data_IF_580734108662
#
_entry.id   IF_580734108662
#
_cell.length_a   1.000
_cell.length_b   1.000
_cell.length_c   1.000
_cell.angle_alpha   90.00
_cell.angle_beta   90.00
_cell.angle_gamma   90.00
#
_symmetry.space_group_name_H-M   'P 1'
#
loop_
_entity.id
_entity.type
_entity.pdbx_description
1 polymer ?
#
# COMPACT_ATOMS: atom_id res chain seq x y z
N UNK A 1 -35.01 10.75 25.71
CA UNK A 1 -34.93 10.05 27.03
C UNK A 1 -33.28 8.75 26.64
N UNK A 2 -33.83 8.12 25.68
CA UNK A 2 -32.71 6.91 25.42
C UNK A 2 -31.80 7.33 25.07
N UNK A 3 -31.63 8.54 24.26
CA UNK A 3 -29.87 9.26 24.29
C UNK A 3 -29.20 9.23 24.94
N UNK A 4 -29.18 9.89 25.86
CA UNK A 4 -28.99 10.04 27.25
C UNK A 4 -28.31 9.00 27.86
N UNK A 5 -29.16 7.94 27.98
CA UNK A 5 -28.66 6.47 28.68
C UNK A 5 -27.15 6.46 27.45
N UNK A 6 -27.75 5.84 26.97
CA UNK A 6 -26.83 5.29 25.90
C UNK A 6 -25.27 6.22 25.51
N UNK A 7 -25.60 7.38 25.30
CA UNK A 7 -24.23 7.92 25.99
C UNK A 7 -23.38 8.25 27.48
N UNK A 8 -23.94 7.96 28.61
CA UNK A 8 -23.34 7.56 29.45
C UNK A 8 -23.34 5.91 29.84
N UNK A 9 -23.40 5.27 29.12
CA UNK A 9 -22.70 3.99 29.03
C UNK A 9 -21.66 3.87 28.41
N UNK A 10 -21.95 4.91 26.90
CA UNK A 10 -20.56 4.52 26.12
C UNK A 10 -19.17 5.37 26.71
N UNK A 11 -19.60 6.40 27.33
CA UNK A 11 -19.05 7.24 27.85
C UNK A 11 -17.85 6.67 28.85
N UNK A 12 -18.38 5.42 29.69
CA UNK A 12 -18.16 4.98 31.01
C UNK A 12 -17.19 4.34 30.49
N UNK A 13 -17.92 3.45 29.50
CA UNK A 13 -16.75 2.02 28.49
C UNK A 13 -15.43 2.92 28.11
N UNK A 14 -15.84 3.79 27.03
CA UNK A 14 -14.73 4.74 26.91
C UNK A 14 -13.55 5.20 28.17
N UNK A 15 -13.72 5.63 28.82
CA UNK A 15 -13.05 6.09 30.41
C UNK A 15 -12.75 5.14 31.03
N UNK A 16 -12.96 3.78 31.09
CA UNK A 16 -12.74 2.36 31.74
C UNK A 16 -11.61 1.72 30.16
N UNK A 17 -11.82 1.41 29.06
CA UNK A 17 -10.75 1.61 28.08
C UNK A 17 -9.51 2.64 28.18
N UNK A 18 -9.50 3.35 28.51
CA UNK A 18 -8.79 4.52 28.64
C UNK A 18 -7.67 4.79 29.58
N UNK A 19 -8.67 4.31 30.58
CA UNK A 19 -7.75 4.06 32.11
C UNK A 19 -6.54 2.70 32.32
N UNK A 20 -7.67 2.08 31.25
CA UNK A 20 -7.07 0.49 30.73
C UNK A 20 -5.68 0.91 30.37
N UNK A 21 -6.08 1.04 28.95
CA UNK A 21 -5.11 1.29 28.02
C UNK A 21 -3.70 2.62 28.86
N UNK A 22 -4.51 3.57 29.37
CA UNK A 22 -2.93 4.38 30.60
C UNK A 22 -1.90 3.33 31.19
N UNK A 23 -2.63 2.94 31.81
CA UNK A 23 -1.90 1.99 33.00
C UNK A 23 -1.21 0.71 31.95
N UNK A 24 -1.45 0.47 31.09
CA UNK A 24 -0.62 -0.66 30.25
C UNK A 24 0.46 -0.11 29.56
N UNK A 25 -0.07 1.43 29.13
CA UNK A 25 1.03 2.22 28.29
C UNK A 25 2.25 2.52 29.34
N UNK A 26 1.95 3.03 30.64
CA UNK A 26 2.64 3.84 31.53
C UNK A 26 3.81 2.23 31.74
N UNK A 27 3.10 0.99 32.27
CA UNK A 27 3.58 -0.22 32.29
C UNK A 27 4.92 -0.49 31.68
N UNK A 28 4.41 -0.47 30.08
CA UNK A 28 5.20 -0.44 28.80
C UNK A 28 6.11 0.52 28.70
N UNK A 29 6.43 1.39 28.91
CA UNK A 29 7.50 2.61 29.08
C UNK A 29 8.24 3.20 29.80
N UNK A 30 7.80 2.26 30.99
CA UNK A 30 8.81 2.58 32.24
C UNK A 30 9.72 1.44 32.16
N UNK A 31 9.62 0.36 31.52
CA UNK A 31 10.62 -0.52 31.35
C UNK A 31 11.02 -0.81 29.61
N UNK A 32 11.00 -0.03 29.09
CA UNK A 32 11.41 0.33 27.27
C UNK A 32 12.83 0.88 27.36
N UNK A 33 13.56 0.55 26.77
CA UNK A 33 15.00 0.90 26.79
C UNK A 33 15.08 2.11 25.55
N UNK A 34 15.85 2.86 25.35
CA UNK A 34 16.41 4.02 24.36
C UNK A 34 15.57 3.43 22.86
N UNK A 35 16.17 1.96 22.79
CA UNK A 35 16.05 1.59 21.61
C UNK A 35 14.14 1.32 20.85
N UNK A 36 13.20 1.05 22.26
CA UNK A 36 12.41 0.74 22.35
C UNK A 36 11.08 2.25 21.97
N UNK A 37 12.04 3.00 22.73
CA UNK A 37 11.34 4.43 22.40
C UNK A 37 12.00 4.54 20.37
N UNK A 38 13.05 4.57 19.87
CA UNK A 38 13.65 4.97 18.67
C UNK A 38 12.15 4.01 17.85
N UNK A 39 12.49 3.08 18.03
CA UNK A 39 10.96 2.25 17.23
C UNK A 39 9.63 3.12 17.65
N UNK A 40 9.04 3.79 18.58
CA UNK A 40 7.63 4.37 18.33
C UNK A 40 7.81 5.58 17.84
N UNK A 41 8.83 6.20 17.75
CA UNK A 41 9.33 7.34 16.67
C UNK A 41 9.01 6.72 15.71
N UNK A 42 9.49 5.50 14.54
CA UNK A 42 9.38 5.27 13.54
C UNK A 42 8.11 4.42 13.51
N UNK A 43 7.44 3.79 14.33
CA UNK A 43 5.77 3.61 13.77
C UNK A 43 5.25 4.65 14.06
N UNK A 44 5.34 5.50 14.70
CA UNK A 44 4.55 6.89 14.86
C UNK A 44 4.70 7.36 13.26
N UNK A 45 5.89 7.81 13.16
CA UNK A 45 6.09 7.85 11.45
C UNK A 45 5.87 7.36 10.21
N UNK A 46 5.44 5.96 10.55
CA UNK A 46 5.07 5.40 9.72
C UNK A 46 3.48 5.01 9.46
N UNK A 47 2.82 5.37 10.75
CA UNK A 47 1.42 4.98 11.21
C UNK A 47 1.12 6.62 10.59
N UNK A 48 2.06 7.67 10.62
CA UNK A 48 1.35 8.76 9.99
C UNK A 48 1.42 9.14 8.32
N UNK A 49 2.35 8.14 8.05
CA UNK A 49 2.72 7.95 6.37
C UNK A 49 1.60 7.07 5.69
N UNK A 50 1.64 6.24 6.25
CA UNK A 50 0.17 4.96 6.02
C UNK A 50 -0.84 6.16 5.63
N UNK A 51 -1.93 6.87 7.02
CA UNK A 51 -2.51 7.96 7.28
C UNK A 51 -2.26 9.06 5.88
N UNK A 52 -1.37 9.22 5.73
CA UNK A 52 -0.84 10.71 4.92
C UNK A 52 -1.46 9.44 2.82
N UNK A 53 -1.20 8.14 3.15
CA UNK A 53 -1.58 7.54 2.01
C UNK A 53 -2.76 7.07 1.83
N UNK A 54 -3.19 6.75 3.25
CA UNK A 54 -4.85 6.60 2.70
C UNK A 54 -6.11 7.48 2.69
N UNK A 55 -5.58 8.90 3.40
CA UNK A 55 -6.04 10.12 2.75
C UNK A 55 -6.21 10.62 1.42
N UNK A 56 -4.70 9.90 1.00
CA UNK A 56 -4.81 10.33 -1.04
C UNK A 56 -5.76 9.50 -1.61
N UNK A 57 -5.82 7.88 -1.02
CA UNK A 57 -6.62 6.95 -1.61
C UNK A 57 -8.24 7.19 -1.40
N UNK A 58 -8.73 8.10 -0.44
CA UNK A 58 -10.01 8.32 0.21
C UNK A 58 -10.38 9.83 -0.71
N UNK A 59 -9.21 10.18 -1.06
CA UNK A 59 -9.63 11.79 -2.48
C UNK A 59 -9.86 10.89 -3.72
N UNK A 60 -9.64 9.97 -3.86
CA UNK A 60 -10.20 9.63 -5.29
C UNK A 60 -12.06 8.82 -4.80
N UNK A 61 -12.70 9.48 -5.56
CA UNK A 61 -14.25 9.66 -5.56
C UNK A 61 -14.95 7.71 -6.10
N UNK A 62 -15.20 7.58 -4.52
CA UNK A 62 -16.24 6.47 -4.70
C UNK A 62 -16.50 5.63 -3.10
N UNK A 63 -16.84 5.83 -2.17
CA UNK A 63 -17.31 5.14 -1.18
C UNK A 63 -18.60 5.62 -0.54
N UNK A 64 -19.82 4.94 -0.60
CA UNK A 64 -21.31 4.89 0.68
C UNK A 64 -21.44 5.91 1.12
N UNK A 65 -22.87 5.91 1.90
CA UNK A 65 -23.71 7.19 2.17
C UNK A 65 -23.49 7.16 3.36
N UNK A 66 -23.23 6.20 3.98
CA UNK A 66 -22.78 6.30 5.96
C UNK A 66 -21.32 7.08 6.31
N UNK A 67 -20.31 6.87 5.48
CA UNK A 67 -19.15 7.45 5.39
C UNK A 67 -19.71 8.92 5.69
N UNK A 68 -20.73 9.70 4.78
CA UNK A 68 -20.77 11.19 4.72
C UNK A 68 -21.00 12.11 5.93
N UNK A 69 -21.54 11.11 6.81
CA UNK A 69 -21.11 12.13 8.20
C UNK A 69 -19.76 12.83 8.94
N UNK A 70 -18.75 11.48 8.74
CA UNK A 70 -17.61 11.63 8.92
C UNK A 70 -16.59 12.00 8.03
N UNK A 71 -17.09 11.58 6.82
CA UNK A 71 -16.54 12.84 5.86
C UNK A 71 -16.52 14.45 5.62
N UNK A 72 -18.27 14.38 6.10
CA UNK A 72 -18.17 15.70 6.45
C UNK A 72 -17.74 16.77 7.08
N UNK A 73 -17.51 16.05 8.51
CA UNK A 73 -17.05 16.44 9.66
C UNK A 73 -15.14 16.86 8.91
N UNK A 74 -14.71 15.58 8.64
CA UNK A 74 -13.52 15.74 8.11
C UNK A 74 -12.99 16.64 6.86
N UNK A 75 -14.46 16.92 6.35
CA UNK A 75 -14.22 17.72 5.16
C UNK A 75 -13.58 19.45 5.79
N UNK A 76 -14.83 19.24 6.85
CA UNK A 76 -15.39 20.63 7.69
C UNK A 76 -13.93 21.11 8.49
N UNK A 77 -12.84 19.79 8.68
CA UNK A 77 -11.89 19.90 9.24
C UNK A 77 -10.80 20.20 8.27
N UNK A 78 -11.03 19.58 7.17
CA UNK A 78 -9.29 19.72 5.95
C UNK A 78 -10.12 21.21 5.30
N UNK A 79 -10.97 21.38 4.89
CA UNK A 79 -11.39 22.53 3.51
C UNK A 79 -11.08 23.65 3.83
N UNK A 80 -10.80 24.34 5.67
CA UNK A 80 -10.68 25.65 5.34
C UNK A 80 -9.66 26.29 5.83
N UNK A 81 -8.32 25.00 5.63
CA UNK A 81 -6.99 25.51 6.38
C UNK A 81 -5.55 24.83 5.44
N UNK A 82 -5.69 23.66 4.71
CA UNK A 82 -4.58 23.29 4.25
C UNK A 82 -4.55 23.34 3.07
N UNK A 83 -5.41 24.13 1.94
CA UNK A 83 -4.83 23.84 0.97
C UNK A 83 -3.73 25.47 0.40
N UNK A 84 -4.12 26.44 1.07
CA UNK A 84 -3.52 27.56 1.06
C UNK A 84 -1.78 27.69 1.62
N UNK A 85 -2.32 26.64 3.11
CA UNK A 85 -0.72 26.69 3.56
C UNK A 85 -0.29 25.91 2.89
N UNK A 86 -0.57 24.70 2.05
CA UNK A 86 0.69 23.67 1.69
C UNK A 86 1.20 24.90 0.77
N UNK A 87 0.84 25.52 -0.49
CA UNK A 87 0.68 26.38 -1.48
C UNK A 87 2.33 27.43 -0.79
N UNK A 88 1.34 27.94 0.11
CA UNK A 88 2.17 28.92 0.80
C UNK A 88 3.63 28.68 1.54
N UNK A 89 3.42 27.57 2.03
CA UNK A 89 4.94 26.14 2.52
C UNK A 89 6.14 26.36 1.51
N UNK A 90 5.40 25.83 0.09
CA UNK A 90 5.80 25.11 -1.08
C UNK A 90 6.49 26.31 -1.72
N UNK A 91 5.83 27.57 -1.67
CA UNK A 91 6.64 28.78 -2.62
C UNK A 91 7.61 29.64 -1.52
N UNK A 92 7.34 29.79 -0.04
CA UNK A 92 8.33 29.42 0.91
C UNK A 92 9.55 29.17 0.69
N UNK A 93 9.54 27.41 0.81
CA UNK A 93 10.80 26.99 0.65
C UNK A 93 11.55 26.93 -0.93
N UNK A 94 10.64 27.35 -1.63
CA UNK A 94 11.56 27.60 -2.84
C UNK A 94 12.12 29.39 -2.71
N UNK A 95 11.38 30.21 -2.42
CA UNK A 95 12.00 31.33 -2.12
C UNK A 95 13.34 31.36 -1.22
N UNK A 96 13.36 30.54 -0.53
CA UNK A 96 14.90 29.57 0.23
C UNK A 96 15.24 29.14 -0.28
N UNK A 97 15.15 28.49 -1.39
CA UNK A 97 16.04 27.55 -1.93
C UNK A 97 17.02 28.65 -2.79
N UNK A 98 16.21 29.41 -3.54
CA UNK A 98 16.57 29.77 -4.36
C UNK A 98 16.98 31.33 -4.48
N UNK A 99 17.54 31.77 -2.99
CA UNK A 99 17.86 32.70 -2.06
C UNK A 99 19.92 32.95 -2.30
N UNK A 100 20.33 32.19 -3.11
CA UNK A 100 21.71 32.04 -3.09
C UNK A 100 22.57 32.03 -1.80
N UNK A 101 21.63 31.67 -0.92
CA UNK A 101 22.38 32.12 0.58
C UNK A 101 23.44 30.51 0.81
N UNK A 102 24.31 30.18 1.51
CA UNK A 102 24.83 28.92 1.60
C UNK A 102 23.81 27.95 2.16
N UNK A 103 24.16 26.35 1.57
CA UNK A 103 23.46 25.55 1.73
C UNK A 103 23.34 25.06 3.34
N UNK A 104 23.81 25.12 4.29
CA UNK A 104 23.53 25.20 5.42
C UNK A 104 23.13 26.08 6.14
N UNK A 105 23.29 27.12 5.79
CA UNK A 105 21.65 28.05 6.38
C UNK A 105 20.56 27.86 5.36
N UNK A 106 20.09 27.41 4.34
CA UNK A 106 18.94 26.99 3.63
C UNK A 106 18.70 25.83 4.16
N UNK A 107 19.63 24.79 4.38
CA UNK A 107 19.15 23.44 5.24
C UNK A 107 18.23 24.10 6.04
N UNK A 108 18.94 24.62 7.58
CA UNK A 108 18.23 25.29 8.46
C UNK A 108 17.08 26.29 8.96
N UNK A 109 17.05 27.46 7.38
CA UNK A 109 15.83 27.85 7.17
C UNK A 109 14.72 26.94 6.77
N UNK A 110 14.92 26.16 5.99
CA UNK A 110 14.21 25.24 5.25
C UNK A 110 12.86 24.56 6.51
N UNK A 111 14.02 24.11 7.55
CA UNK A 111 13.90 23.42 8.92
C UNK A 111 13.02 23.82 9.89
N UNK A 112 13.15 25.13 9.90
CA UNK A 112 12.81 26.56 10.70
C UNK A 112 11.28 26.74 10.59
N UNK A 113 11.34 26.44 8.99
CA UNK A 113 10.18 26.86 8.36
C UNK A 113 8.82 25.58 8.20
N UNK A 114 9.76 24.84 7.99
CA UNK A 114 8.76 23.33 8.52
C UNK A 114 7.83 23.01 9.65
N UNK A 115 9.37 23.23 11.02
CA UNK A 115 8.80 23.15 11.85
C UNK A 115 7.73 24.40 12.69
N UNK A 116 7.68 25.87 11.81
CA UNK A 116 7.11 26.41 12.60
C UNK A 116 5.12 26.12 11.79
N UNK A 117 5.40 25.68 10.62
CA UNK A 117 4.02 25.16 9.75
C UNK A 117 3.67 23.67 10.29
N UNK A 118 4.51 22.71 10.76
CA UNK A 118 4.60 22.02 11.59
C UNK A 118 3.74 22.37 13.18
N UNK A 119 3.59 23.17 13.50
CA UNK A 119 2.79 23.79 14.51
C UNK A 119 1.18 24.26 14.37
N UNK A 120 1.15 24.04 13.30
CA UNK A 120 -0.13 24.49 12.52
C UNK A 120 -0.74 23.27 11.73
N UNK A 121 -0.22 22.05 11.44
CA UNK A 121 -0.98 21.27 10.54
C UNK A 121 -1.91 20.72 11.81
N UNK A 122 -3.35 20.14 10.92
CA UNK A 122 -4.50 19.65 11.22
C UNK A 122 -4.38 18.37 12.47
N UNK A 123 -4.66 18.54 13.44
CA UNK A 123 -5.08 17.58 14.37
C UNK A 123 -4.20 16.01 14.71
N UNK A 124 -3.01 16.51 15.12
CA UNK A 124 -2.79 15.82 16.46
C UNK A 124 -3.95 16.40 17.11
N UNK A 125 -4.00 14.77 18.13
CA UNK A 125 -5.18 15.29 19.91
C UNK A 125 -4.09 15.68 20.71
N UNK A 126 -3.29 17.18 20.31
CA UNK A 126 -2.63 17.53 21.30
C UNK A 126 -3.22 18.61 22.42
N UNK A 127 -4.27 18.05 22.73
CA UNK A 127 -5.14 18.30 23.55
C UNK A 127 -4.85 17.43 25.10
N UNK A 128 -3.95 17.57 25.80
CA UNK A 128 -3.68 16.36 26.83
C UNK A 128 -4.78 15.51 27.67
N UNK A 129 -6.25 16.44 27.31
CA UNK A 129 -7.44 15.66 27.79
C UNK A 129 -8.13 15.11 26.58
N UNK A 130 -7.54 14.96 25.56
CA UNK A 130 -8.49 14.49 24.51
C UNK A 130 -8.26 12.89 24.32
N UNK A 131 -9.41 12.05 24.43
CA UNK A 131 -10.06 10.68 24.46
C UNK A 131 -9.28 10.15 23.69
N UNK A 132 -9.32 10.70 22.41
CA UNK A 132 -9.23 10.18 21.07
C UNK A 132 -7.33 10.13 20.67
N UNK A 133 -6.54 10.91 21.26
CA UNK A 133 -4.90 10.97 21.59
C UNK A 133 -4.48 9.43 22.14
N UNK A 134 -4.86 8.76 22.92
CA UNK A 134 -4.96 7.62 23.50
C UNK A 134 -5.61 6.45 22.60
N UNK A 135 -6.78 6.32 22.01
CA UNK A 135 -6.84 5.92 20.60
C UNK A 135 -5.87 5.88 19.69
N UNK A 136 -5.37 6.78 19.25
CA UNK A 136 -4.50 7.21 18.26
C UNK A 136 -3.17 6.53 18.71
N UNK A 137 -2.46 6.66 20.07
CA UNK A 137 -1.74 6.29 20.71
C UNK A 137 -1.37 4.68 20.65
N UNK A 138 -2.62 3.75 20.94
CA UNK A 138 -2.92 2.57 21.17
C UNK A 138 -2.49 1.82 19.47
N UNK A 139 -3.28 2.82 18.63
CA UNK A 139 -3.10 2.34 17.53
C UNK A 139 -2.00 2.40 16.69
N UNK A 140 -1.48 3.33 17.29
CA UNK A 140 0.47 3.59 16.78
C UNK A 140 1.48 2.36 17.54
N UNK A 141 1.05 1.73 18.96
CA UNK A 141 1.86 1.04 19.44
C UNK A 141 1.42 -0.37 18.68
N UNK A 142 -0.19 -0.45 18.77
CA UNK A 142 -0.17 -1.70 17.77
C UNK A 142 0.28 -1.90 16.46
N UNK A 143 0.42 -0.89 15.67
CA UNK A 143 0.75 -0.58 14.63
C UNK A 143 2.24 -0.75 14.61
N UNK A 144 2.79 -0.43 15.53
CA UNK A 144 4.37 -0.74 15.94
C UNK A 144 4.73 -2.13 16.51
N UNK A 145 4.24 -2.61 16.81
CA UNK A 145 4.16 -3.86 17.67
C UNK A 145 4.03 -4.94 16.14
N UNK A 146 2.91 -4.61 15.36
CA UNK A 146 2.90 -5.44 14.60
C UNK A 146 3.81 -5.27 13.51
N UNK A 147 4.45 -4.17 12.98
CA UNK A 147 5.61 -3.45 12.12
C UNK A 147 6.99 -4.85 12.74
N UNK A 148 7.26 -4.25 13.87
CA UNK A 148 8.76 -4.76 14.46
C UNK A 148 8.55 -5.89 14.57
N UNK A 149 7.23 -7.03 14.69
CA UNK A 149 7.37 -8.87 14.72
C UNK A 149 7.17 -8.71 13.21
N UNK A 150 7.16 -8.11 12.02
CA UNK A 150 7.12 -8.44 10.85
C UNK A 150 8.37 -7.84 10.11
N UNK A 151 9.29 -7.27 10.87
CA UNK A 151 10.64 -7.34 10.67
C UNK A 151 10.94 -8.45 9.82
N UNK A 152 11.27 -9.49 10.53
CA UNK A 152 11.82 -10.52 10.51
C UNK A 152 11.30 -11.56 9.03
N UNK A 153 10.14 -10.89 8.65
CA UNK A 153 9.27 -11.69 7.36
C UNK A 153 9.75 -10.62 6.62
N UNK A 154 9.57 -9.19 6.60
CA UNK A 154 9.94 -8.91 5.45
C UNK A 154 11.23 -8.75 4.90
N UNK A 155 12.10 -9.30 6.08
CA UNK A 155 13.81 -9.55 5.61
C UNK A 155 13.97 -10.63 5.16
N UNK A 156 13.30 -11.10 5.30
CA UNK A 156 12.64 -12.60 4.95
C UNK A 156 12.48 -12.63 3.19
N UNK A 157 11.02 -12.09 2.93
CA UNK A 157 10.63 -12.09 1.62
C UNK A 157 11.62 -10.78 0.75
N UNK A 158 12.18 -10.22 1.36
CA UNK A 158 13.72 -9.43 0.54
C UNK A 158 14.48 -10.31 -0.10
N UNK A 159 15.20 -11.24 1.08
CA UNK A 159 16.24 -12.07 0.59
C UNK A 159 15.45 -13.24 -0.29
N UNK A 160 14.33 -13.48 -0.54
CA UNK A 160 13.77 -14.38 -1.44
C UNK A 160 13.16 -13.78 -2.85
N UNK A 161 13.40 -12.42 -2.96
CA UNK A 161 13.18 -11.54 -4.03
C UNK A 161 14.35 -11.45 -4.51
N UNK A 162 15.09 -11.37 -3.44
CA UNK A 162 16.57 -11.10 -4.31
C UNK A 162 17.35 -12.31 -5.10
N UNK A 163 16.99 -13.52 -4.47
CA UNK A 163 17.69 -14.63 -4.47
C UNK A 163 16.71 -15.31 -5.91
N UNK A 164 15.81 -14.38 -6.11
CA UNK A 164 14.82 -14.64 -7.51
C UNK A 164 15.46 -13.84 -8.51
N UNK A 165 15.56 -12.82 -7.94
CA UNK A 165 16.08 -11.82 -9.31
C UNK A 165 17.81 -12.01 -9.66
N UNK A 166 18.59 -12.90 -8.73
CA UNK A 166 20.09 -12.77 -9.10
C UNK A 166 20.39 -14.16 -10.07
N UNK A 167 18.90 -14.74 -10.34
CA UNK A 167 19.07 -15.70 -11.56
C UNK A 167 18.40 -15.06 -12.96
N UNK A 168 17.60 -14.34 -12.80
CA UNK A 168 16.74 -13.59 -13.92
C UNK A 168 17.73 -12.49 -14.10
N UNK A 169 17.49 -11.96 -16.09
CA UNK A 169 17.77 -11.09 -16.65
C UNK A 169 16.44 -10.45 -17.22
N UNK A 170 15.69 -9.86 -16.67
CA UNK A 170 14.56 -8.90 -16.81
C UNK A 170 14.30 -8.42 -18.00
N UNK A 171 13.66 -8.24 -18.89
CA UNK A 171 13.39 -7.12 -19.87
C UNK A 171 12.79 -6.21 -19.52
N UNK A 172 13.15 -4.59 -20.22
CA UNK A 172 13.45 -3.58 -19.38
C UNK A 172 11.65 -3.09 -19.54
N UNK A 173 10.86 -4.18 -20.69
CA UNK A 173 9.88 -3.80 -20.21
C UNK A 173 8.65 -4.33 -18.63
N UNK A 174 9.62 -5.59 -18.41
CA UNK A 174 9.17 -6.16 -17.20
C UNK A 174 9.73 -5.42 -16.18
N UNK A 175 10.94 -4.71 -15.84
CA UNK A 175 11.21 -4.42 -14.50
C UNK A 175 10.43 -3.52 -14.13
N UNK A 176 9.25 -2.41 -14.62
CA UNK A 176 8.53 -1.20 -13.46
C UNK A 176 7.04 -1.80 -12.77
N UNK A 177 7.05 -3.87 -13.17
CA UNK A 177 6.13 -4.32 -13.07
C UNK A 177 6.76 -5.16 -12.07
N UNK A 178 8.08 -5.97 -12.01
CA UNK A 178 8.62 -6.36 -10.86
C UNK A 178 8.65 -5.24 -9.55
N UNK A 179 9.16 -3.93 -9.90
CA UNK A 179 9.51 -3.09 -8.93
C UNK A 179 8.54 -2.81 -8.08
N UNK A 180 7.00 -2.90 -8.44
CA UNK A 180 5.55 -2.50 -7.77
C UNK A 180 5.53 -3.68 -7.37
N UNK A 181 5.24 -4.81 -7.61
CA UNK A 181 5.23 -6.55 -7.30
C UNK A 181 6.70 -6.65 -6.15
N UNK A 182 7.87 -6.24 -6.45
CA UNK A 182 8.37 -6.26 -4.91
C UNK A 182 8.03 -5.53 -3.94
N UNK A 183 7.39 -4.38 -3.99
CA UNK A 183 6.83 -3.65 -2.92
C UNK A 183 5.81 -4.17 -2.22
N UNK A 184 4.54 -4.87 -3.14
CA UNK A 184 3.62 -5.34 -2.64
C UNK A 184 3.83 -6.91 -1.77
N UNK A 185 5.03 -7.42 -2.25
CA UNK A 185 5.27 -8.80 -1.57
C UNK A 185 5.83 -8.57 -0.33
N UNK A 186 7.05 -7.69 -0.52
CA UNK A 186 7.90 -7.42 0.85
C UNK A 186 6.60 -6.59 2.24
N UNK A 187 5.84 -6.08 1.57
CA UNK A 187 4.72 -5.21 2.56
C UNK A 187 3.87 -6.24 2.98
N UNK A 188 4.08 -7.71 2.56
CA UNK A 188 2.74 -8.55 3.17
C UNK A 188 1.36 -8.76 2.07
N UNK A 189 1.37 -7.96 0.88
CA UNK A 189 0.30 -7.98 0.55
C UNK A 189 0.48 -8.70 -1.15
N UNK A 190 -0.12 -10.07 -0.48
CA UNK A 190 -0.26 -11.17 -1.08
C UNK A 190 -1.37 -11.37 -2.17
N UNK A 191 -2.50 -11.01 -2.18
CA UNK A 191 -3.49 -10.94 -3.10
C UNK A 191 -3.20 -10.01 -4.22
N UNK A 192 -2.42 -8.45 -4.10
CA UNK A 192 -2.52 -7.51 -4.45
C UNK A 192 -1.10 -8.71 -5.38
N UNK A 193 -0.19 -9.07 -4.70
CA UNK A 193 0.69 -9.99 -5.74
C UNK A 193 0.51 -10.57 -6.29
N UNK A 194 -0.69 -11.41 -6.54
CA UNK A 194 -1.61 -12.64 -7.01
C UNK A 194 -1.99 -11.81 -8.68
N UNK A 195 -2.89 -10.60 -7.88
CA UNK A 195 -3.47 -9.72 -8.83
C UNK A 195 -2.47 -9.14 -9.74
N UNK A 196 -1.53 -8.44 -9.44
CA UNK A 196 -0.35 -8.00 -10.34
C UNK A 196 0.20 -9.12 -11.16
N UNK A 197 0.40 -10.12 -10.82
CA UNK A 197 1.00 -11.50 -11.26
C UNK A 197 -0.07 -11.39 -12.78
N UNK A 198 -1.32 -11.88 -12.34
CA UNK A 198 -2.29 -11.92 -13.58
C UNK A 198 -2.10 -10.97 -14.58
N UNK A 199 -1.77 -9.75 -14.05
CA UNK A 199 -2.38 -8.88 -15.16
C UNK A 199 -1.36 -8.51 -15.97
N UNK A 200 -0.32 -9.03 -15.04
CA UNK A 200 1.47 -8.45 -16.27
C UNK A 200 1.49 -9.73 -17.44
N UNK A 201 1.00 -10.76 -16.58
CA UNK A 201 1.17 -11.76 -18.05
C UNK A 201 0.18 -11.41 -19.13
N UNK A 202 -1.19 -11.03 -18.81
CA UNK A 202 -2.18 -10.30 -19.41
C UNK A 202 -1.98 -9.64 -20.51
N UNK A 203 -1.06 -8.50 -20.48
CA UNK A 203 -0.26 -7.66 -21.08
C UNK A 203 0.76 -7.93 -21.94
N UNK A 204 1.20 -9.28 -21.16
CA UNK A 204 2.45 -9.41 -22.12
C UNK A 204 1.34 -10.46 -23.32
N UNK A 205 1.00 -11.36 -22.95
CA UNK A 205 0.59 -11.94 -23.49
C UNK A 205 -0.24 -11.52 -24.72
N UNK A 206 -1.48 -9.63 -24.56
CA UNK A 206 -1.53 -9.26 -25.27
C UNK A 206 -0.98 -8.26 -26.74
N UNK A 207 0.65 -8.49 -25.85
CA UNK A 207 1.76 -8.13 -27.02
C UNK A 207 2.01 -8.88 -28.09
N UNK A 208 2.09 -10.54 -27.26
CA UNK A 208 3.01 -11.31 -28.08
C UNK A 208 2.06 -12.42 -28.82
N UNK A 209 0.44 -12.12 -28.62
CA UNK A 209 -0.18 -13.06 -29.27
C UNK A 209 -1.11 -12.10 -29.31
N UNK A 210 -1.03 -11.03 -30.32
CA UNK A 210 -2.17 -10.30 -30.54
C UNK A 210 -3.45 -10.63 -31.29
N UNK A 211 -4.42 -9.96 -31.55
CA UNK A 211 -5.86 -10.00 -32.11
C UNK A 211 -5.66 -10.97 -33.83
N UNK A 212 -4.64 -10.28 -34.68
CA UNK A 212 -4.40 -11.40 -35.66
C UNK A 212 -3.70 -12.71 -35.55
N UNK A 213 -2.72 -13.25 -34.74
CA UNK A 213 -2.84 -14.06 -34.58
C UNK A 213 -3.62 -14.85 -33.83
N UNK A 214 -4.54 -14.80 -32.99
CA UNK A 214 -5.66 -14.83 -32.07
C UNK A 214 -6.90 -15.48 -33.43
N UNK A 215 -6.80 -14.36 -34.27
CA UNK A 215 -7.89 -14.45 -35.51
C UNK A 215 -7.59 -16.09 -36.82
N UNK A 216 -6.61 -15.38 -36.89
CA UNK A 216 -5.62 -16.59 -37.81
C UNK A 216 -6.28 -18.82 -36.70
N UNK A 217 -6.03 -18.23 -35.58
CA UNK A 217 -6.43 -19.70 -34.85
C UNK A 217 -7.72 -19.87 -34.64
N UNK A 218 -8.53 -19.01 -34.02
CA UNK A 218 -9.56 -18.95 -33.59
C UNK A 218 -10.62 -18.53 -34.40
N UNK A 219 -10.74 -17.70 -35.22
CA UNK A 219 -11.71 -17.07 -36.61
C UNK A 219 -11.80 -15.47 -35.86
N UNK A 220 -12.25 -14.80 -37.01
CA UNK A 220 -12.78 -13.59 -36.78
C UNK A 220 -13.41 -13.18 -35.60
N UNK A 221 -13.30 -12.01 -35.26
CA UNK A 221 -14.45 -11.28 -33.70
C UNK A 221 -14.57 -10.07 -33.93
N UNK A 222 -15.76 -9.51 -34.91
CA UNK A 222 -16.35 -8.63 -35.00
C UNK A 222 -16.20 -7.37 -33.26
N UNK A 223 -15.78 -7.77 -32.18
CA UNK A 223 -16.58 -6.73 -31.10
C UNK A 223 -16.01 -7.16 -30.02
N UNK A 224 -15.34 -8.11 -29.74
CA UNK A 224 -14.42 -8.51 -28.55
C UNK A 224 -13.15 -9.16 -28.16
N UNK A 225 -12.21 -8.25 -27.90
CA UNK A 225 -10.67 -8.78 -27.68
C UNK A 225 -11.00 -10.14 -27.11
N UNK A 226 -9.96 -10.83 -27.64
CA UNK A 226 -9.65 -12.32 -26.88
C UNK A 226 -9.19 -12.29 -25.34
N UNK A 227 -9.89 -13.16 -24.55
CA UNK A 227 -9.42 -13.35 -23.52
C UNK A 227 -7.71 -13.84 -23.16
N UNK A 228 -7.30 -13.73 -21.95
CA UNK A 228 -6.25 -13.87 -21.17
C UNK A 228 -6.17 -16.04 -21.82
N UNK A 229 -7.45 -16.30 -21.45
CA UNK A 229 -7.31 -18.09 -21.89
C UNK A 229 -7.05 -18.56 -23.12
N UNK A 230 -7.57 -17.66 -23.88
CA UNK A 230 -7.68 -17.64 -25.51
C UNK A 230 -6.49 -17.40 -26.06
N UNK A 231 -5.40 -16.25 -25.48
CA UNK A 231 -4.44 -15.97 -25.68
C UNK A 231 -3.24 -16.93 -24.90
N UNK A 232 -3.60 -17.93 -24.23
CA UNK A 232 -2.52 -18.42 -23.91
C UNK A 232 -2.10 -19.75 -24.69
N UNK A 233 -4.00 -20.22 -24.93
CA UNK A 233 -4.00 -21.18 -25.54
C UNK A 233 -3.42 -20.80 -27.14
N UNK A 234 -3.46 -19.94 -27.84
CA UNK A 234 -2.68 -19.56 -28.85
C UNK A 234 -1.52 -19.66 -29.00
N UNK A 235 -0.47 -18.97 -27.82
CA UNK A 235 0.29 -18.93 -27.75
C UNK A 235 0.82 -20.29 -27.65
N UNK A 236 0.14 -21.55 -26.96
CA UNK A 236 0.80 -22.96 -27.12
C UNK A 236 0.63 -23.10 -28.73
N UNK A 237 -0.11 -22.83 -29.22
CA UNK A 237 -0.31 -23.00 -30.88
C UNK A 237 0.60 -22.77 -31.52
N UNK A 238 1.45 -21.80 -31.41
CA UNK A 238 1.68 -20.98 -32.33
C UNK A 238 3.41 -21.54 -31.62
N UNK A 239 3.51 -22.14 -30.79
CA UNK A 239 4.79 -23.15 -30.48
C UNK A 239 5.52 -21.96 -29.54
N UNK A 240 5.04 -20.73 -28.79
CA UNK A 240 5.95 -19.82 -28.20
C UNK A 240 5.71 -20.55 -26.93
N UNK A 241 4.86 -21.47 -25.93
CA UNK A 241 4.76 -22.46 -24.57
C UNK A 241 4.85 -23.71 -25.31
N UNK A 242 5.23 -24.11 -24.60
CA UNK A 242 4.87 -25.50 -24.20
C UNK A 242 4.21 -26.42 -23.46
N UNK A 243 3.88 -27.36 -23.09
CA UNK A 243 2.67 -27.74 -22.33
C UNK A 243 2.86 -26.93 -20.68
N UNK A 244 4.13 -27.26 -20.14
CA UNK A 244 4.67 -26.82 -18.87
C UNK A 244 4.23 -25.51 -18.69
N UNK A 245 4.54 -24.52 -19.31
CA UNK A 245 4.72 -23.41 -19.16
C UNK A 245 2.96 -22.79 -19.51
N UNK A 246 2.47 -23.55 -20.43
CA UNK A 246 0.75 -22.86 -20.26
C UNK A 246 -0.06 -23.13 -19.47
N UNK A 247 0.51 -24.70 -18.63
CA UNK A 247 0.28 -24.90 -16.96
C UNK A 247 0.50 -23.77 -16.21
N UNK A 248 1.45 -23.43 -15.94
CA UNK A 248 1.71 -22.44 -15.15
C UNK A 248 1.22 -21.20 -15.52
N UNK A 249 1.20 -20.49 -16.54
CA UNK A 249 0.12 -19.54 -17.40
C UNK A 249 -1.02 -19.58 -16.79
N UNK A 250 -1.54 -20.87 -16.78
CA UNK A 250 -3.06 -21.19 -16.36
C UNK A 250 -3.11 -21.03 -15.10
N UNK A 251 -2.25 -21.63 -14.51
CA UNK A 251 -2.75 -21.29 -13.02
C UNK A 251 -2.47 -19.97 -12.44
N UNK A 252 -1.45 -19.15 -12.64
CA UNK A 252 -1.71 -17.37 -12.65
C UNK A 252 -3.05 -17.07 -13.14
N UNK A 253 -3.00 -17.25 -14.18
CA UNK A 253 -4.78 -16.70 -14.48
C UNK A 253 -5.73 -17.22 -13.71
N UNK A 254 -6.07 -18.39 -13.24
CA UNK A 254 -6.51 -18.93 -12.04
C UNK A 254 -6.85 -18.63 -10.75
N UNK A 255 -5.42 -18.42 -10.17
CA UNK A 255 -5.28 -17.90 -9.29
C UNK A 255 -5.42 -16.15 -9.30
N UNK A 256 -5.40 -15.41 -9.81
CA UNK A 256 -5.72 -14.22 -9.96
C UNK A 256 -6.95 -13.98 -9.99
N UNK A 257 -8.22 -14.99 -10.61
CA UNK A 257 -9.25 -14.84 -11.26
C UNK A 257 -10.45 -15.16 -9.83
N UNK A 258 -9.58 -15.97 -9.03
CA UNK A 258 -10.16 -16.30 -7.87
C UNK A 258 -10.15 -15.12 -6.34
N UNK A 259 -8.81 -14.83 -6.61
CA UNK A 259 -8.75 -13.82 -5.77
C UNK A 259 -9.24 -12.39 -5.98
N UNK A 260 -9.60 -12.30 -7.02
CA UNK A 260 -10.80 -11.21 -7.37
C UNK A 260 -12.03 -11.14 -7.06
N UNK A 261 -12.57 -12.45 -7.68
CA UNK A 261 -13.93 -12.96 -7.61
C UNK A 261 -14.17 -13.94 -6.32
N UNK A 262 -13.95 -14.47 -5.64
CA UNK A 262 -14.29 -15.05 -4.80
C UNK A 262 -13.21 -14.87 -3.57
N UNK A 263 -12.36 -15.23 -2.86
CA UNK A 263 -11.86 -14.65 -1.73
C UNK A 263 -10.32 -14.15 -1.81
N UNK A 264 -9.86 -13.11 -1.27
CA UNK A 264 -8.82 -12.46 -1.13
C UNK A 264 -7.54 -13.57 -0.52
N UNK A 265 -8.09 -14.33 0.37
CA UNK A 265 -7.05 -15.17 1.48
C UNK A 265 -7.06 -16.28 0.49
N UNK A 266 -7.84 -16.97 -0.74
CA UNK A 266 -8.06 -18.16 -1.22
C UNK A 266 -6.24 -18.74 -1.74
N UNK A 267 -5.49 -17.85 -1.75
CA UNK A 267 -4.11 -18.43 -2.15
C UNK A 267 -3.21 -17.58 -1.39
N UNK A 268 -2.66 -19.01 -0.92
CA UNK A 268 -1.59 -18.58 -0.05
C UNK A 268 -0.21 -18.61 -0.66
N UNK A 269 0.66 -19.02 -2.07
CA UNK A 269 1.62 -19.06 -1.97
C UNK A 269 1.80 -17.74 -3.39
N UNK A 270 1.65 -16.72 -2.68
CA UNK A 270 2.27 -15.53 -3.36
C UNK A 270 3.72 -15.55 -4.02
N UNK A 271 4.33 -16.00 -3.56
CA UNK A 271 6.05 -16.02 -3.96
C UNK A 271 6.01 -17.02 -5.11
N UNK A 272 5.73 -18.31 -4.76
CA UNK A 272 5.29 -19.29 -5.85
C UNK A 272 4.71 -18.73 -7.25
N UNK A 273 3.55 -18.06 -6.72
CA UNK A 273 3.17 -17.03 -8.29
C UNK A 273 4.14 -16.24 -9.13
N UNK A 274 5.00 -15.24 -8.09
CA UNK A 274 5.83 -14.08 -7.98
C UNK A 274 6.68 -15.43 -9.33
N UNK A 275 7.08 -16.03 -9.28
CA UNK A 275 8.26 -17.42 -9.96
C UNK A 275 8.05 -17.66 -10.72
N UNK A 276 6.68 -18.66 -10.70
CA UNK A 276 5.77 -18.35 -11.91
C UNK A 276 5.79 -17.58 -13.50
N UNK A 277 5.07 -16.62 -12.47
CA UNK A 277 4.94 -15.13 -13.57
C UNK A 277 6.37 -14.76 -14.48
N UNK A 278 7.52 -14.60 -13.45
CA UNK A 278 8.56 -14.62 -14.35
C UNK A 278 8.99 -15.22 -15.05
N UNK A 279 9.21 -16.61 -14.95
CA UNK A 279 9.17 -17.93 -16.31
C UNK A 279 8.70 -17.81 -17.16
N UNK A 280 6.96 -17.20 -17.07
CA UNK A 280 6.47 -16.91 -18.34
C UNK A 280 7.20 -15.93 -18.99
N UNK A 281 7.28 -14.93 -18.28
CA UNK A 281 7.80 -13.83 -19.06
C UNK A 281 9.20 -14.05 -19.92
N UNK A 282 9.99 -14.82 -19.32
CA UNK A 282 11.34 -14.74 -20.06
C UNK A 282 10.85 -15.78 -20.92
N UNK A 283 10.18 -16.51 -20.86
CA UNK A 283 9.67 -17.46 -22.19
C UNK A 283 8.96 -17.03 -23.30
N UNK A 284 8.22 -15.88 -22.54
CA UNK A 284 7.50 -14.78 -23.59
C UNK A 284 8.50 -13.55 -24.40
N UNK A 285 9.63 -13.60 -24.00
CA UNK A 285 10.45 -12.37 -24.20
C UNK A 285 11.75 -12.80 -24.93
N UNK A 286 11.87 -14.40 -24.78
CA UNK A 286 12.66 -14.41 -25.60
C UNK A 286 12.46 -14.60 -27.19
#
# INVERSE_FOLDING_TARGET
>A
MCDDYNRFEFDNFLYGEVETYTKEREKKWSNSDIESRLFFDRSESFAFHILECCKKLYSLETIDEDLSTLRYELKKLYAHEKGDLENELSDKIKEIVYSGKDRNIIAQEVIDCYNKYNDNLPFYPHEKESPLRLVWERLSIEYAGTLTSSVSDLANRTIELYQLILHVTPSKEVIPYLSNLAKCYIWGFDSECIILCRSVIDNAFSKKTNNQICEKHLGERHWKNFTLEERILVAQKEGILDENMKTIADTIRTNGNDVVHLDPNIVKDSFGSIKNTIAVLECLYT
#
